data_IF_084158875426
#
_entry.id   IF_084158875426
#
_cell.length_a   1.000
_cell.length_b   1.000
_cell.length_c   1.000
_cell.angle_alpha   90.00
_cell.angle_beta   90.00
_cell.angle_gamma   90.00
#
_symmetry.space_group_name_H-M   'P 1'
#
loop_
_entity.id
_entity.type
_entity.pdbx_description
1 polymer ?
#
# COMPACT_ATOMS: atom_id res chain seq x y z
N UNK A 1 37.81 -12.45 0.86
CA UNK A 1 36.34 -13.45 0.56
C UNK A 1 35.22 -12.93 -0.02
N UNK A 2 34.31 -12.90 -0.64
CA UNK A 2 32.88 -12.45 -0.61
C UNK A 2 32.12 -13.46 0.06
N UNK A 3 31.42 -13.09 0.61
CA UNK A 3 30.25 -14.18 1.48
C UNK A 3 28.96 -13.78 0.78
N UNK A 4 28.26 -14.72 0.97
CA UNK A 4 26.84 -14.75 1.31
C UNK A 4 25.75 -14.19 1.82
N UNK A 5 25.02 -13.38 1.84
CA UNK A 5 23.86 -12.69 3.02
C UNK A 5 23.10 -13.83 3.50
N UNK A 6 22.48 -13.54 4.95
CA UNK A 6 21.72 -14.87 5.26
C UNK A 6 20.57 -13.46 5.41
N UNK A 7 19.34 -13.88 4.97
CA UNK A 7 18.22 -12.70 5.09
C UNK A 7 17.36 -13.02 6.31
N UNK A 8 16.42 -12.33 6.68
CA UNK A 8 15.53 -12.22 7.66
C UNK A 8 14.31 -11.48 7.40
N UNK A 9 13.65 -11.94 7.15
CA UNK A 9 12.14 -10.93 7.15
C UNK A 9 11.59 -10.30 8.28
N UNK A 10 11.93 -9.23 8.15
CA UNK A 10 11.44 -8.37 9.38
C UNK A 10 10.41 -7.09 8.93
N UNK A 11 9.21 -7.19 9.12
CA UNK A 11 8.18 -6.71 9.20
C UNK A 11 8.24 -5.72 10.12
N UNK A 12 8.08 -4.44 9.51
CA UNK A 12 7.54 -3.30 10.82
C UNK A 12 6.32 -2.55 10.87
N UNK A 13 5.45 -3.42 12.02
CA UNK A 13 4.04 -2.88 12.02
C UNK A 13 3.51 -1.63 12.62
N UNK A 14 3.51 -0.41 12.30
CA UNK A 14 2.68 0.24 13.29
C UNK A 14 1.55 0.27 13.29
N UNK A 15 1.22 1.18 14.51
CA UNK A 15 -0.58 1.50 14.32
C UNK A 15 -1.03 2.66 13.61
N UNK A 16 -2.24 2.31 13.28
CA UNK A 16 -2.51 3.77 12.41
C UNK A 16 -4.18 3.69 12.96
N UNK A 17 -4.50 4.88 12.23
CA UNK A 17 -6.17 5.17 12.84
C UNK A 17 -6.90 4.98 11.96
N UNK A 18 -6.84 3.83 10.77
CA UNK A 18 -7.64 3.33 9.83
C UNK A 18 -8.27 1.73 10.11
N UNK A 19 -9.82 1.64 10.48
CA UNK A 19 -10.32 0.81 11.13
C UNK A 19 -10.50 -0.42 10.07
N UNK A 20 -10.05 -1.53 10.38
CA UNK A 20 -10.48 -2.78 9.40
C UNK A 20 -11.78 -2.83 8.90
N UNK A 21 -12.08 -2.99 7.49
CA UNK A 21 -13.33 -2.88 7.00
C UNK A 21 -12.91 -3.99 6.03
N UNK A 22 -14.18 -4.70 5.74
CA UNK A 22 -14.37 -5.74 5.10
C UNK A 22 -14.86 -5.27 4.00
N UNK A 23 -14.12 -5.27 2.28
CA UNK A 23 -14.16 -4.67 0.86
C UNK A 23 -15.04 -5.46 0.28
N UNK A 24 -16.43 -5.32 -0.38
CA UNK A 24 -17.34 -6.33 -1.25
C UNK A 24 -17.71 -5.35 -2.26
N UNK A 25 -16.64 -4.25 -2.53
CA UNK A 25 -17.23 -3.15 -3.66
C UNK A 25 -16.28 -2.39 -3.88
N UNK A 26 -16.11 -1.57 -4.97
CA UNK A 26 -15.25 -0.54 -5.78
C UNK A 26 -15.30 0.43 -4.36
N UNK A 27 -16.38 0.47 -4.39
CA UNK A 27 -16.75 1.95 -3.64
C UNK A 27 -16.32 1.99 -1.93
N UNK A 28 -16.30 0.42 -1.30
CA UNK A 28 -16.06 0.38 -0.13
C UNK A 28 -14.43 0.18 -0.01
N UNK A 29 -13.46 0.07 -1.27
CA UNK A 29 -11.80 0.44 -1.09
C UNK A 29 -11.98 1.81 -1.81
N UNK A 30 -12.70 2.36 -2.42
CA UNK A 30 -12.63 3.83 -2.85
C UNK A 30 -12.56 4.82 -1.25
N UNK A 31 -13.32 4.30 -0.67
CA UNK A 31 -14.03 4.47 0.80
C UNK A 31 -12.76 5.00 1.90
N UNK A 32 -12.13 3.54 2.10
CA UNK A 32 -10.89 3.95 2.72
C UNK A 32 -9.77 4.41 2.31
N UNK A 33 -9.40 4.02 0.82
CA UNK A 33 -8.28 4.64 0.09
C UNK A 33 -7.90 5.94 0.13
N UNK A 34 -9.80 6.84 -0.12
CA UNK A 34 -9.38 8.35 0.01
C UNK A 34 -8.39 9.16 0.89
N UNK A 35 -8.78 8.11 2.15
CA UNK A 35 -8.37 8.64 3.41
C UNK A 35 -6.68 8.63 3.24
N UNK A 36 -5.81 7.97 2.96
CA UNK A 36 -4.33 7.95 2.97
C UNK A 36 -4.21 9.05 2.13
N UNK A 37 -4.70 9.54 1.42
CA UNK A 37 -3.44 10.64 0.91
C UNK A 37 -3.94 12.26 1.67
N UNK A 38 -4.75 12.30 2.67
CA UNK A 38 -4.89 13.56 3.29
C UNK A 38 -5.25 15.22 2.22
N UNK A 39 -3.96 15.83 2.58
CA UNK A 39 -4.44 16.69 1.96
C UNK A 39 -3.17 16.59 0.62
N UNK A 40 -2.71 15.60 0.05
CA UNK A 40 -1.87 15.79 -0.63
C UNK A 40 -2.30 15.61 -1.86
N UNK A 41 -3.71 15.41 -2.36
CA UNK A 41 -4.50 14.43 -3.40
C UNK A 41 -4.43 15.33 -5.03
N UNK A 42 -4.62 16.56 -4.70
CA UNK A 42 -4.04 17.41 -5.79
C UNK A 42 -2.95 18.08 -5.96
N UNK A 43 -1.66 17.87 -5.11
CA UNK A 43 -0.53 18.02 -5.10
C UNK A 43 0.56 17.33 -6.02
N UNK A 44 0.64 15.80 -4.72
CA UNK A 44 1.59 14.86 -5.26
C UNK A 44 1.19 13.98 -5.92
N UNK A 45 1.17 12.62 -6.86
CA UNK A 45 1.06 11.51 -7.46
C UNK A 45 1.39 10.56 -6.57
N UNK A 46 0.73 9.67 -5.70
CA UNK A 46 1.33 9.08 -4.61
C UNK A 46 0.49 7.58 -5.00
N UNK A 47 1.63 6.69 -4.71
CA UNK A 47 0.93 5.09 -5.30
C UNK A 47 0.72 4.29 -3.88
N UNK A 48 -0.09 4.00 -3.71
CA UNK A 48 -0.45 2.71 -2.23
C UNK A 48 -0.80 1.82 -2.42
N UNK A 49 -1.00 0.81 -1.67
CA UNK A 49 -1.34 -0.21 -1.84
C UNK A 49 -2.09 -0.27 -0.26
N UNK A 50 -3.24 -1.31 -0.32
CA UNK A 50 -3.93 -2.05 0.60
C UNK A 50 -4.03 -3.40 0.72
N UNK A 51 -3.87 -3.91 1.60
CA UNK A 51 -3.73 -5.29 1.63
C UNK A 51 -4.71 -5.97 2.56
N UNK A 52 -5.17 -7.21 1.66
CA UNK A 52 -6.49 -7.45 2.30
C UNK A 52 -6.11 -9.29 2.96
N UNK A 53 -7.05 -9.83 3.77
CA UNK A 53 -7.19 -11.22 4.37
C UNK A 53 -7.50 -12.09 3.04
N UNK A 54 -7.62 -13.48 3.72
CA UNK A 54 -8.48 -13.83 2.65
C UNK A 54 -10.66 -13.70 2.83
N UNK A 55 -10.56 -13.04 3.65
CA UNK A 55 -12.01 -12.65 3.92
C UNK A 55 -12.36 -11.37 3.08
N UNK A 56 -11.14 -10.93 2.54
CA UNK A 56 -11.06 -9.62 2.02
C UNK A 56 -11.27 -8.56 3.10
N UNK A 57 -10.56 -8.57 4.31
CA UNK A 57 -10.77 -7.09 4.77
C UNK A 57 -9.43 -6.91 4.99
N UNK A 58 -9.50 -5.57 5.28
CA UNK A 58 -8.17 -4.81 5.16
C UNK A 58 -7.05 -4.91 6.60
N UNK A 59 -6.31 -5.23 6.65
CA UNK A 59 -4.73 -5.92 7.22
C UNK A 59 -4.00 -4.60 7.28
N UNK A 60 -3.53 -4.16 6.38
CA UNK A 60 -2.49 -3.28 6.45
C UNK A 60 -2.72 -2.16 5.09
N UNK A 61 -1.53 -1.38 4.44
CA UNK A 61 -1.22 -0.09 3.84
C UNK A 61 -0.31 0.18 3.91
N UNK A 62 0.07 0.66 2.50
CA UNK A 62 1.58 0.92 2.42
C UNK A 62 1.38 2.19 1.26
N UNK A 63 3.00 3.24 1.22
CA UNK A 63 2.74 4.27 0.16
C UNK A 63 3.85 3.17 -0.40
N UNK A 64 3.93 3.24 -1.57
CA UNK A 64 4.94 2.90 -2.12
C UNK A 64 5.92 3.64 -2.75
N UNK A 65 4.76 4.70 -3.80
CA UNK A 65 5.87 5.90 -4.16
C UNK A 65 5.37 7.28 -4.23
N UNK A 66 5.86 8.02 -4.09
CA UNK A 66 5.25 9.74 -4.37
C UNK A 66 5.85 10.01 -5.23
N UNK A 67 5.46 10.78 -6.49
CA UNK A 67 6.67 11.40 -7.15
C UNK A 67 5.53 13.03 -7.31
N UNK A 68 6.63 14.18 -7.72
CA UNK A 68 6.18 15.51 -7.99
C UNK A 68 5.23 15.59 -9.70
N UNK A 69 5.10 16.36 -10.01
CA UNK A 69 4.20 16.85 -11.20
C UNK A 69 4.83 16.24 -12.23
N UNK A 70 6.01 15.48 -12.15
CA UNK A 70 6.55 14.88 -13.26
C UNK A 70 6.27 13.55 -13.69
N UNK A 71 5.00 12.97 -12.01
CA UNK A 71 4.76 11.40 -12.27
C UNK A 71 5.40 10.72 -10.74
N UNK A 72 4.75 9.29 -10.93
CA UNK A 72 5.72 8.64 -10.22
C UNK A 72 5.99 7.15 -10.46
N UNK A 73 7.02 6.45 -9.74
CA UNK A 73 7.22 4.95 -10.57
C UNK A 73 7.03 3.88 -9.50
N UNK A 74 6.20 3.22 -10.49
CA UNK A 74 5.45 2.11 -9.58
C UNK A 74 6.83 0.60 -9.26
N UNK A 75 7.66 0.28 -8.07
CA UNK A 75 8.14 -0.63 -7.72
C UNK A 75 7.75 -1.82 -7.58
N UNK A 76 7.25 -2.56 -8.55
CA UNK A 76 6.21 -4.32 -8.14
C UNK A 76 7.33 -5.54 -6.60
N UNK A 77 8.40 -4.76 -6.99
CA UNK A 77 9.30 -5.58 -6.36
C UNK A 77 9.25 -5.60 -4.52
N UNK A 78 9.01 -3.65 -4.33
CA UNK A 78 8.43 -3.10 -3.27
C UNK A 78 6.94 -3.46 -2.95
N UNK A 79 6.01 -3.59 -3.75
CA UNK A 79 4.53 -4.46 -3.95
C UNK A 79 4.31 -5.62 -3.20
N UNK A 80 5.42 -6.42 -3.76
CA UNK A 80 5.33 -7.76 -3.48
C UNK A 80 6.14 -8.08 -1.81
N UNK A 81 6.78 -7.10 -1.56
CA UNK A 81 7.88 -7.74 -0.47
C UNK A 81 6.76 -6.83 0.98
N UNK A 82 6.01 -5.79 0.99
CA UNK A 82 5.16 -5.54 1.86
C UNK A 82 4.11 -6.46 1.82
N UNK A 83 3.41 -7.18 0.72
CA UNK A 83 2.18 -8.05 0.61
C UNK A 83 3.04 -9.06 1.30
N UNK A 84 3.79 -9.60 1.09
CA UNK A 84 4.75 -10.84 1.45
C UNK A 84 4.41 -10.80 2.90
N UNK A 85 5.20 -9.52 3.56
CA UNK A 85 5.37 -9.41 4.88
C UNK A 85 4.52 -9.35 5.78
N UNK A 86 3.22 -9.05 4.84
CA UNK A 86 2.14 -8.68 6.12
C UNK A 86 1.09 -10.13 5.76
N UNK A 87 1.57 -11.11 4.88
CA UNK A 87 0.64 -11.79 4.49
C UNK A 87 -0.50 -12.03 4.21
N UNK A 88 -0.62 -11.14 3.09
CA UNK A 88 -1.70 -10.97 2.22
C UNK A 88 -2.29 -11.87 1.50
N UNK A 89 -3.24 -12.06 1.18
CA UNK A 89 -4.19 -12.88 0.53
C UNK A 89 -4.61 -11.78 -0.89
N UNK A 90 -4.87 -10.95 -0.61
CA UNK A 90 -5.07 -10.07 -1.75
C UNK A 90 -4.52 -8.68 -1.77
N UNK A 91 -4.31 -8.12 -2.67
CA UNK A 91 -3.45 -6.03 -2.81
C UNK A 91 -4.52 -5.44 -3.83
N UNK A 92 -5.30 -4.37 -3.23
CA UNK A 92 -5.69 -3.12 -3.82
C UNK A 92 -4.76 -2.35 -4.47
N UNK A 93 -4.26 -1.62 -6.00
CA UNK A 93 -3.36 -0.80 -5.99
C UNK A 93 -4.25 0.08 -6.67
N UNK A 94 -3.62 1.55 -5.69
CA UNK A 94 -4.63 2.98 -6.30
C UNK A 94 -3.01 3.71 -6.20
N UNK A 95 -3.57 5.09 -6.83
CA UNK A 95 -3.44 6.23 -7.43
C UNK A 95 -3.97 7.44 -7.58
N UNK A 96 -3.45 8.36 -7.59
CA UNK A 96 -3.84 9.39 -7.43
C UNK A 96 -3.56 9.84 -9.34
N UNK A 97 -4.04 11.19 -9.89
CA UNK A 97 -3.81 12.16 -11.10
C UNK A 97 -4.03 13.25 -10.37
N UNK A 98 -3.42 14.13 -10.20
CA UNK A 98 -3.04 15.60 -9.76
C UNK A 98 -3.03 16.24 -11.24
N UNK A 99 -3.69 17.25 -11.42
CA UNK A 99 -4.18 18.20 -12.19
C UNK A 99 -3.57 19.20 -12.58
#
# INVERSE_FOLDING_TARGET
MATIANLELKAKKTPSNFEKVKITSSNDAFQIIKQFYFDDIDIFESFFILCLNRNNQTIAYAKISQGGVAGTVVDIKLIAKYAIDCLASGVILAHNHPS
#
